data_IF_541992705324
#
_entry.id   IF_541992705324
#
_cell.length_a   1.000
_cell.length_b   1.000
_cell.length_c   1.000
_cell.angle_alpha   90.00
_cell.angle_beta   90.00
_cell.angle_gamma   90.00
#
_symmetry.space_group_name_H-M   'P 1'
#
loop_
_entity.id
_entity.type
_entity.pdbx_description
1 polymer ?
#
# COMPACT_ATOMS: atom_id res chain seq x y z
N UNK A 1 -36.74 -61.86 44.18
CA UNK A 1 -37.38 -63.16 44.00
C UNK A 1 -36.99 -63.77 42.79
N UNK A 2 -36.22 -65.03 42.75
CA UNK A 2 -35.95 -65.48 41.51
C UNK A 2 -35.15 -65.50 40.40
N UNK A 3 -34.05 -65.55 39.85
CA UNK A 3 -33.49 -66.32 39.42
C UNK A 3 -33.57 -66.76 37.89
N UNK A 4 -32.86 -66.71 37.01
CA UNK A 4 -30.92 -67.08 37.03
C UNK A 4 -30.60 -66.93 35.23
N UNK A 5 -29.30 -66.54 35.15
CA UNK A 5 -27.84 -67.22 34.50
C UNK A 5 -28.66 -68.15 33.74
N UNK A 6 -27.96 -68.50 32.05
CA UNK A 6 -27.15 -68.87 32.07
C UNK A 6 -26.26 -68.79 30.58
N UNK A 7 -24.87 -68.90 30.13
CA UNK A 7 -24.53 -68.67 29.34
C UNK A 7 -25.16 -69.39 28.19
N UNK A 8 -24.48 -69.13 26.52
CA UNK A 8 -24.32 -70.11 25.97
C UNK A 8 -23.76 -69.09 24.43
N UNK A 9 -22.49 -69.28 24.33
CA UNK A 9 -22.25 -69.50 22.00
C UNK A 9 -21.75 -70.70 21.87
N UNK A 10 -22.08 -71.02 20.44
CA UNK A 10 -21.24 -70.56 19.63
C UNK A 10 -21.69 -70.53 18.35
N UNK A 11 -20.98 -70.13 17.24
CA UNK A 11 -20.88 -71.01 15.72
C UNK A 11 -21.24 -70.11 14.20
N UNK A 12 -20.65 -69.54 13.76
CA UNK A 12 -20.06 -69.55 12.67
C UNK A 12 -21.64 -70.08 11.32
N UNK A 13 -21.84 -69.13 10.66
CA UNK A 13 -22.34 -69.21 9.14
C UNK A 13 -21.75 -68.22 8.48
N UNK A 14 -21.11 -68.28 7.56
CA UNK A 14 -20.81 -67.15 6.09
C UNK A 14 -21.86 -67.35 5.32
N UNK A 15 -22.51 -66.27 5.21
CA UNK A 15 -23.45 -65.93 4.25
C UNK A 15 -22.52 -64.83 2.86
N UNK A 16 -22.90 -65.19 1.73
CA UNK A 16 -22.06 -64.34 0.89
C UNK A 16 -22.70 -64.06 -0.38
N UNK A 17 -23.19 -62.79 0.16
CA UNK A 17 -24.00 -61.70 -0.95
C UNK A 17 -23.59 -60.79 -1.27
N UNK A 18 -23.38 -61.17 -2.68
CA UNK A 18 -22.99 -59.76 -4.04
C UNK A 18 -23.81 -58.63 -3.94
N UNK A 19 -23.81 -57.78 -3.84
CA UNK A 19 -24.29 -56.16 -4.22
C UNK A 19 -23.69 -55.79 -5.52
N UNK A 20 -24.64 -55.43 -6.53
CA UNK A 20 -24.18 -54.98 -7.63
C UNK A 20 -23.85 -53.44 -7.81
N UNK A 21 -22.36 -53.23 -7.99
CA UNK A 21 -22.12 -51.85 -8.54
C UNK A 21 -23.00 -50.85 -9.21
N UNK A 22 -23.54 -49.65 -8.36
CA UNK A 22 -24.19 -48.53 -9.10
C UNK A 22 -22.99 -47.57 -9.05
N UNK A 23 -23.25 -46.33 -10.21
CA UNK A 23 -22.30 -45.90 -10.87
C UNK A 23 -21.92 -44.51 -9.85
N UNK A 24 -20.36 -43.89 -10.05
CA UNK A 24 -19.99 -42.61 -9.79
C UNK A 24 -20.83 -41.75 -9.25
N UNK A 25 -21.32 -41.22 -8.24
CA UNK A 25 -21.73 -39.76 -8.01
C UNK A 25 -20.67 -38.65 -8.23
N UNK A 26 -20.52 -37.85 -9.02
CA UNK A 26 -20.61 -36.43 -9.19
C UNK A 26 -20.05 -35.64 -8.06
N UNK A 27 -18.67 -36.03 -7.36
CA UNK A 27 -18.25 -35.31 -6.20
C UNK A 27 -17.33 -34.78 -7.78
N UNK A 28 -17.02 -33.20 -7.28
CA UNK A 28 -16.15 -33.05 -7.38
C UNK A 28 -14.94 -32.97 -6.66
N UNK A 29 -13.13 -33.15 -7.34
CA UNK A 29 -12.46 -33.73 -6.57
C UNK A 29 -11.77 -32.61 -5.83
N UNK A 30 -12.46 -31.95 -4.71
CA UNK A 30 -11.51 -31.34 -3.84
C UNK A 30 -10.50 -31.53 -2.81
N UNK A 31 -9.30 -31.72 -3.29
CA UNK A 31 -8.31 -32.14 -2.33
C UNK A 31 -8.32 -31.93 -1.13
N UNK A 32 -7.96 -32.64 -0.25
CA UNK A 32 -8.01 -32.68 1.25
C UNK A 32 -7.60 -31.22 1.15
N UNK A 33 -7.88 -30.69 2.59
CA UNK A 33 -7.47 -29.11 2.82
C UNK A 33 -6.04 -29.70 3.07
N UNK A 34 -5.26 -28.79 3.28
CA UNK A 34 -3.48 -28.63 3.90
C UNK A 34 -3.66 -29.26 5.29
N UNK A 35 -3.11 -30.37 6.15
CA UNK A 35 -3.30 -30.14 7.00
C UNK A 35 -3.34 -29.00 8.21
N UNK A 36 -3.90 -28.22 9.18
CA UNK A 36 -3.26 -26.69 9.78
C UNK A 36 -2.04 -27.29 10.83
N UNK A 37 -1.06 -27.07 10.33
CA UNK A 37 0.07 -27.06 11.43
C UNK A 37 1.05 -25.88 10.66
N UNK A 38 0.29 -24.63 10.55
CA UNK A 38 1.54 -23.95 11.06
C UNK A 38 0.63 -22.64 11.87
N UNK A 39 -0.18 -22.75 12.76
CA UNK A 39 -0.92 -21.77 13.42
C UNK A 39 -0.43 -21.20 14.82
N UNK A 40 0.86 -21.22 14.49
CA UNK A 40 1.35 -20.91 15.95
C UNK A 40 1.55 -19.73 16.40
N UNK A 41 1.92 -18.60 15.75
CA UNK A 41 1.56 -17.45 15.61
C UNK A 41 0.44 -16.22 14.91
N UNK A 42 -0.69 -16.37 15.48
CA UNK A 42 -1.69 -15.49 14.80
C UNK A 42 -1.46 -14.32 13.97
N UNK A 43 -0.68 -14.22 13.13
CA UNK A 43 -0.44 -13.45 11.67
C UNK A 43 -1.03 -11.80 12.33
N UNK A 44 -0.59 -10.54 12.12
CA UNK A 44 -1.09 -9.80 13.02
C UNK A 44 -1.51 -9.42 10.82
N UNK A 45 -2.77 -8.14 10.41
CA UNK A 45 -3.29 -7.73 10.02
C UNK A 45 -2.82 -6.93 8.71
N UNK A 46 -2.71 -7.02 7.33
CA UNK A 46 -2.56 -6.28 6.65
C UNK A 46 -3.88 -5.93 5.91
N UNK A 47 -4.47 -4.68 6.46
CA UNK A 47 -5.76 -3.78 5.82
C UNK A 47 -4.82 -3.16 4.62
N UNK A 48 -5.90 -2.78 3.06
CA UNK A 48 -5.37 -2.12 1.92
C UNK A 48 -7.21 -1.32 2.14
N UNK A 49 -6.86 -0.24 1.06
CA UNK A 49 -8.04 0.47 0.98
C UNK A 49 -8.10 1.92 -0.19
N UNK A 50 -8.72 2.86 -0.33
CA UNK A 50 -8.13 3.36 -1.13
C UNK A 50 -7.96 5.08 -0.30
N UNK A 51 -7.45 6.03 -0.35
CA UNK A 51 -8.50 7.24 -0.10
C UNK A 51 -9.52 8.12 -0.53
N UNK A 52 -10.77 8.01 -0.14
CA UNK A 52 -11.80 8.37 -0.48
C UNK A 52 -13.06 7.47 -0.99
N UNK A 53 -13.97 8.04 -1.68
CA UNK A 53 -14.58 7.54 -2.51
C UNK A 53 -14.41 6.61 -3.36
N UNK A 54 -14.27 5.41 -3.60
CA UNK A 54 -14.16 4.57 -5.19
C UNK A 54 -14.53 5.54 -6.44
N UNK A 55 -13.57 5.36 -7.27
CA UNK A 55 -14.14 6.02 -8.71
C UNK A 55 -15.30 5.27 -9.11
N UNK A 56 -14.95 4.08 -9.45
CA UNK A 56 -16.27 3.30 -9.73
C UNK A 56 -17.93 3.57 -8.77
N UNK A 57 -18.26 3.92 -7.67
CA UNK A 57 -19.22 4.14 -7.11
C UNK A 57 -20.08 5.89 -7.50
N UNK A 58 -21.13 4.35 -8.27
CA UNK A 58 -21.97 5.80 -8.88
C UNK A 58 -22.59 6.99 -7.94
N UNK A 59 -23.11 6.35 -6.70
CA UNK A 59 -23.80 7.81 -5.70
C UNK A 59 -22.74 8.49 -5.18
N UNK A 60 -21.53 8.45 -5.31
CA UNK A 60 -20.62 9.29 -4.86
C UNK A 60 -20.71 9.46 -3.21
N UNK A 61 -21.41 8.76 -2.33
CA UNK A 61 -21.53 8.56 -1.41
C UNK A 61 -20.42 7.99 -0.29
N UNK A 62 -20.27 8.15 1.06
CA UNK A 62 -19.04 7.68 1.88
C UNK A 62 -19.63 5.82 1.99
N UNK A 63 -21.10 5.93 2.48
CA UNK A 63 -21.38 4.63 2.49
C UNK A 63 -21.57 3.99 1.34
N UNK A 64 -22.29 4.51 0.50
CA UNK A 64 -22.12 2.96 -0.86
C UNK A 64 -20.53 3.03 -1.08
N UNK A 65 -19.25 3.84 -1.14
CA UNK A 65 -17.99 3.31 -1.38
C UNK A 65 -17.92 2.31 -0.27
N UNK A 66 -18.28 2.87 0.83
CA UNK A 66 -17.71 1.21 1.77
C UNK A 66 -18.55 -0.06 1.06
N UNK A 67 -19.44 0.03 0.75
CA UNK A 67 -20.22 -1.52 0.19
C UNK A 67 -19.53 -1.47 -1.18
N UNK A 68 -19.00 -0.68 -2.17
CA UNK A 68 -17.77 -1.16 -3.29
C UNK A 68 -16.49 -1.52 -2.64
N UNK A 69 -16.01 -0.94 -1.75
CA UNK A 69 -14.74 -1.52 -1.36
C UNK A 69 -14.63 -2.86 -0.72
N UNK A 70 -15.79 -2.95 0.28
CA UNK A 70 -16.03 -4.63 0.57
C UNK A 70 -16.39 -5.42 -0.20
N UNK A 71 -16.91 -5.33 -1.91
CA UNK A 71 -17.20 -5.78 -2.92
C UNK A 71 -16.23 -6.21 -3.77
N UNK A 72 -15.13 -5.03 -3.35
CA UNK A 72 -13.58 -5.62 -4.55
C UNK A 72 -12.94 -6.25 -3.34
N UNK A 73 -12.82 -6.72 -2.00
CA UNK A 73 -12.25 -7.50 -1.15
C UNK A 73 -11.15 -6.86 -0.26
N UNK A 74 -11.38 -5.34 -0.40
CA UNK A 74 -10.53 -4.33 0.49
C UNK A 74 -11.36 -3.73 2.19
N UNK A 75 -10.48 -3.52 3.03
CA UNK A 75 -11.39 -3.82 4.12
C UNK A 75 -11.43 -2.36 5.28
N UNK A 76 -10.48 -1.38 4.14
CA UNK A 76 -10.59 -0.25 4.81
C UNK A 76 -10.48 1.19 4.13
N UNK A 77 -10.36 2.03 4.24
CA UNK A 77 -10.46 3.48 3.71
C UNK A 77 -10.11 4.45 4.31
N UNK A 78 -9.85 5.43 3.31
CA UNK A 78 -9.52 6.82 4.32
C UNK A 78 -10.66 8.17 3.76
N UNK A 79 -11.21 8.79 4.98
CA UNK A 79 -12.09 10.00 4.41
C UNK A 79 -11.15 11.11 4.01
N UNK A 80 -11.07 11.82 2.92
CA UNK A 80 -10.00 12.83 2.66
C UNK A 80 -11.12 14.23 3.25
N UNK A 81 -10.90 14.88 4.17
CA UNK A 81 -11.44 16.21 4.69
C UNK A 81 -10.57 17.52 4.18
N UNK A 82 -10.15 17.43 2.87
CA UNK A 82 -9.74 18.28 2.21
C UNK A 82 -10.10 19.84 2.01
N UNK A 83 -11.62 19.16 1.97
CA UNK A 83 -12.40 20.96 2.20
C UNK A 83 -13.20 21.32 3.25
N UNK A 84 -13.50 21.83 4.02
CA UNK A 84 -14.65 21.57 5.06
C UNK A 84 -15.82 21.08 4.96
N UNK A 85 -15.80 20.43 6.65
CA UNK A 85 -16.42 19.49 6.56
C UNK A 85 -17.88 19.81 6.51
N UNK A 86 -18.82 19.92 5.92
CA UNK A 86 -20.61 20.32 5.58
C UNK A 86 -21.28 19.51 6.85
N UNK A 87 -22.02 20.40 7.18
CA UNK A 87 -22.80 19.77 8.47
C UNK A 87 -23.50 19.10 8.09
N UNK A 88 -24.15 18.91 6.50
CA UNK A 88 -25.57 18.29 5.53
C UNK A 88 -24.52 17.29 5.49
N UNK A 89 -23.49 16.56 5.42
CA UNK A 89 -22.89 15.53 5.45
C UNK A 89 -22.82 14.87 6.48
N UNK A 90 -23.84 15.06 7.78
CA UNK A 90 -23.46 14.52 8.68
C UNK A 90 -24.40 12.85 8.85
N UNK A 91 -25.15 12.82 7.86
CA UNK A 91 -26.24 11.49 8.49
C UNK A 91 -25.05 10.40 7.32
N UNK A 92 -24.54 11.18 6.67
CA UNK A 92 -23.35 9.88 5.69
C UNK A 92 -22.91 9.32 6.75
N UNK A 93 -21.71 10.27 7.57
CA UNK A 93 -20.48 9.93 8.45
C UNK A 93 -20.92 8.66 9.50
N UNK A 94 -21.99 9.55 9.60
CA UNK A 94 -23.58 8.75 11.11
C UNK A 94 -23.40 7.14 10.48
N UNK A 95 -24.31 7.12 9.31
CA UNK A 95 -24.62 5.56 9.05
C UNK A 95 -23.09 4.92 8.68
N UNK A 96 -22.15 5.50 7.97
CA UNK A 96 -20.80 5.04 8.06
C UNK A 96 -19.92 4.47 9.07
N UNK A 97 -19.76 5.09 10.28
CA UNK A 97 -19.19 4.60 11.38
C UNK A 97 -20.14 3.49 12.18
N UNK A 98 -21.77 3.75 11.80
CA UNK A 98 -22.35 2.49 12.10
C UNK A 98 -22.03 1.14 11.35
N UNK A 99 -21.78 1.38 10.45
CA UNK A 99 -21.51 0.47 9.01
C UNK A 99 -20.02 -0.05 9.35
N UNK A 100 -19.18 0.87 9.49
CA UNK A 100 -17.91 0.56 10.11
C UNK A 100 -17.89 -0.44 11.23
N UNK A 101 -18.48 -0.11 12.29
CA UNK A 101 -18.48 -0.89 13.54
C UNK A 101 -19.35 -2.41 13.30
N UNK A 102 -20.36 -2.41 13.03
CA UNK A 102 -20.93 -3.65 12.41
C UNK A 102 -20.54 -4.49 11.34
N UNK A 103 -19.34 -3.86 10.55
CA UNK A 103 -18.44 -4.91 9.61
C UNK A 103 -17.18 -4.86 10.13
N UNK A 104 -16.79 -5.04 10.74
CA UNK A 104 -14.96 -4.45 11.51
C UNK A 104 -14.05 -3.45 10.19
N UNK A 105 -14.63 -2.98 9.44
CA UNK A 105 -14.51 -2.45 8.41
C UNK A 105 -13.72 -1.03 8.99
N UNK A 106 -12.65 -0.65 8.54
CA UNK A 106 -11.32 0.01 9.15
C UNK A 106 -11.77 1.88 8.75
N UNK A 107 -12.28 2.66 9.61
CA UNK A 107 -12.13 3.95 8.81
C UNK A 107 -10.79 4.90 9.02
N UNK A 108 -10.66 5.03 8.41
CA UNK A 108 -9.40 6.53 9.11
C UNK A 108 -9.56 7.75 8.04
N UNK A 109 -9.10 9.10 8.32
CA UNK A 109 -9.51 10.39 8.04
C UNK A 109 -8.18 11.17 7.62
N UNK A 110 -8.27 11.66 6.52
CA UNK A 110 -7.25 12.46 6.53
C UNK A 110 -7.31 13.95 6.40
N UNK A 111 -7.01 14.64 7.34
CA UNK A 111 -6.85 15.70 7.93
C UNK A 111 -6.77 16.57 6.35
N UNK A 112 -6.49 17.75 6.56
CA UNK A 112 -6.35 19.23 5.73
C UNK A 112 -4.97 18.81 4.86
N UNK A 113 -4.90 19.01 4.07
CA UNK A 113 -3.54 18.32 3.25
C UNK A 113 -2.39 19.63 3.35
N UNK A 114 -2.96 21.39 3.42
CA UNK A 114 -2.52 21.76 3.56
C UNK A 114 -2.22 22.67 5.46
N UNK A 115 -1.18 22.26 5.89
CA UNK A 115 -0.96 22.15 7.20
C UNK A 115 -0.11 24.01 7.16
N UNK A 116 -0.04 24.49 8.61
CA UNK A 116 0.55 25.55 8.80
C UNK A 116 1.38 25.97 10.10
N UNK A 117 1.43 24.49 10.19
CA UNK A 117 1.39 24.60 11.99
C UNK A 117 2.97 25.22 12.82
N UNK A 118 3.61 25.23 12.04
CA UNK A 118 4.79 26.26 12.38
C UNK A 118 4.87 27.84 12.00
N UNK A 119 3.80 27.81 11.03
CA UNK A 119 3.33 29.19 10.60
C UNK A 119 3.16 30.22 11.79
N UNK A 120 2.66 31.57 11.24
CA UNK A 120 2.06 32.44 12.05
C UNK A 120 1.38 32.23 13.26
N UNK A 121 1.06 32.36 14.19
CA UNK A 121 -0.38 32.17 14.78
C UNK A 121 -1.65 32.10 14.31
N UNK A 122 -1.94 33.26 13.58
CA UNK A 122 -3.11 33.21 12.30
C UNK A 122 -2.96 31.87 11.51
N UNK A 123 -1.85 31.26 11.30
CA UNK A 123 -2.24 30.06 10.41
C UNK A 123 -2.02 29.19 10.48
N UNK A 124 -1.45 29.17 11.92
CA UNK A 124 -1.47 28.21 12.64
C UNK A 124 -2.88 27.78 13.48
N UNK A 125 -3.76 28.96 14.07
CA UNK A 125 -4.69 28.81 14.20
C UNK A 125 -6.17 28.08 13.22
N UNK A 126 -5.78 28.85 11.97
CA UNK A 126 -6.59 28.38 10.99
C UNK A 126 -6.23 26.65 10.63
N UNK A 127 -5.34 25.54 10.42
CA UNK A 127 -4.53 25.00 10.34
C UNK A 127 -5.71 23.88 12.01
N UNK A 128 -5.36 24.66 13.03
CA UNK A 128 -6.23 23.76 14.44
C UNK A 128 -7.54 23.72 13.99
N UNK A 129 -8.27 24.91 13.54
CA UNK A 129 -9.42 24.65 13.30
C UNK A 129 -10.55 23.90 12.18
N UNK A 130 -9.46 23.55 11.03
CA UNK A 130 -9.55 22.61 10.13
C UNK A 130 -9.20 21.12 10.67
N UNK A 131 -8.75 20.86 11.36
CA UNK A 131 -7.97 19.53 12.06
C UNK A 131 -9.22 18.89 13.15
N UNK A 132 -9.84 20.39 14.13
CA UNK A 132 -10.99 20.11 14.65
C UNK A 132 -12.20 19.40 13.96
N UNK A 133 -12.82 20.21 12.68
CA UNK A 133 -13.48 19.26 11.95
C UNK A 133 -13.13 18.23 11.65
N UNK A 134 -12.15 17.24 11.24
CA UNK A 134 -11.16 16.12 11.09
C UNK A 134 -11.74 15.40 12.67
N UNK A 135 -10.93 16.00 13.44
CA UNK A 135 -11.48 15.05 14.53
C UNK A 135 -13.05 14.60 15.16
N UNK A 136 -13.56 15.37 14.77
CA UNK A 136 -15.36 15.34 14.74
C UNK A 136 -15.94 14.40 13.95
N UNK A 137 -15.11 14.24 12.60
CA UNK A 137 -15.69 13.33 11.80
C UNK A 137 -15.05 11.65 12.10
N UNK A 138 -13.50 11.84 12.72
CA UNK A 138 -13.38 11.03 13.25
C UNK A 138 -14.12 10.37 14.62
N UNK A 139 -13.90 11.47 15.09
CA UNK A 139 -15.45 10.63 16.28
C UNK A 139 -16.77 9.44 15.56
N UNK A 140 -17.26 10.30 14.79
CA UNK A 140 -18.48 10.01 14.17
C UNK A 140 -18.48 8.85 12.98
N UNK A 141 -17.22 8.50 12.77
CA UNK A 141 -16.93 7.56 11.83
C UNK A 141 -16.25 6.63 12.48
N UNK A 142 -15.50 6.68 13.79
CA UNK A 142 -14.89 5.82 14.60
C UNK A 142 -13.68 5.26 13.79
N UNK A 143 -13.12 6.25 13.58
CA UNK A 143 -11.61 6.37 12.88
C UNK A 143 -10.40 5.70 13.68
N UNK A 144 -9.79 4.77 13.35
CA UNK A 144 -8.76 4.83 13.75
C UNK A 144 -7.65 5.89 13.66
N UNK A 145 -7.26 6.30 12.74
CA UNK A 145 -6.47 7.48 12.23
C UNK A 145 -6.64 8.45 11.41
N UNK A 146 -6.39 9.80 12.48
CA UNK A 146 -6.31 11.36 11.94
C UNK A 146 -4.97 11.89 11.18
N UNK A 147 -5.21 11.95 10.02
CA UNK A 147 -3.81 11.94 9.12
C UNK A 147 -3.33 13.38 9.20
N UNK A 148 -2.44 14.10 9.62
CA UNK A 148 -2.16 15.39 9.05
C UNK A 148 -0.22 15.82 8.32
N UNK A 149 -0.61 16.35 8.02
CA UNK A 149 1.28 17.15 7.59
C UNK A 149 0.98 18.40 8.62
N UNK A 150 2.30 18.48 8.78
CA UNK A 150 3.06 19.81 9.26
C UNK A 150 2.45 20.68 8.73
N UNK A 151 3.47 20.99 7.27
CA UNK A 151 3.86 22.02 6.54
C UNK A 151 5.25 22.47 6.75
N UNK A 152 5.09 23.73 6.00
CA UNK A 152 6.26 24.04 5.47
C UNK A 152 7.14 24.91 7.07
N UNK A 153 8.44 24.66 7.11
CA UNK A 153 9.42 24.93 8.60
C UNK A 153 8.75 26.42 8.96
N UNK A 154 8.13 27.47 8.01
CA UNK A 154 8.40 29.11 8.29
C UNK A 154 9.40 29.88 8.46
N UNK A 155 9.37 30.77 9.50
CA UNK A 155 10.58 30.82 10.38
C UNK A 155 11.55 29.61 10.96
N UNK A 156 10.97 28.32 11.37
CA UNK A 156 12.01 27.43 11.96
C UNK A 156 12.96 27.11 10.78
N UNK A 157 14.38 26.88 11.36
CA UNK A 157 15.34 26.06 10.37
C UNK A 157 14.94 24.18 11.04
N UNK A 158 15.28 23.45 10.00
CA UNK A 158 15.19 21.81 10.24
C UNK A 158 16.10 21.75 11.58
N UNK A 159 15.67 20.56 12.71
CA UNK A 159 16.30 20.39 14.03
C UNK A 159 15.21 20.78 14.82
N UNK A 160 16.29 20.33 16.40
CA UNK A 160 15.40 20.35 17.72
C UNK A 160 14.37 21.20 17.51
N UNK A 161 14.93 22.35 17.71
CA UNK A 161 13.48 24.04 17.79
C UNK A 161 12.36 23.43 16.76
N UNK A 162 12.30 23.26 15.62
CA UNK A 162 11.16 22.60 15.13
C UNK A 162 10.80 21.42 15.74
N UNK A 163 10.91 20.58 15.62
CA UNK A 163 10.27 19.09 16.45
C UNK A 163 10.15 19.30 18.13
N UNK A 164 10.68 20.18 18.51
CA UNK A 164 9.94 20.34 19.90
C UNK A 164 8.99 21.43 19.55
N UNK A 165 8.49 22.46 19.09
CA UNK A 165 7.27 22.90 18.68
C UNK A 165 6.03 22.23 17.93
N UNK A 166 6.85 21.51 17.17
CA UNK A 166 5.17 20.35 16.39
C UNK A 166 5.38 19.18 17.85
N UNK A 167 6.08 18.97 18.07
CA UNK A 167 5.57 17.89 19.51
C UNK A 167 4.84 18.57 20.39
N UNK A 168 4.53 19.77 20.63
CA UNK A 168 4.05 20.90 22.01
C UNK A 168 2.83 20.85 21.35
N UNK A 169 2.50 21.06 19.89
CA UNK A 169 1.35 21.38 19.27
C UNK A 169 0.43 19.96 19.27
N UNK A 170 1.34 18.92 18.71
CA UNK A 170 0.80 17.50 19.07
C UNK A 170 0.17 17.45 19.81
N UNK A 171 0.52 17.71 21.04
CA UNK A 171 0.44 17.03 22.87
C UNK A 171 -1.13 17.60 22.84
N UNK A 172 -1.49 19.06 21.97
CA UNK A 172 -2.74 19.46 22.21
C UNK A 172 -3.58 19.00 21.39
N UNK A 173 -3.33 18.93 20.34
CA UNK A 173 -4.11 17.99 19.64
C UNK A 173 -4.88 16.81 19.81
N UNK A 174 -3.93 15.83 20.59
CA UNK A 174 -4.13 15.17 21.48
C UNK A 174 -4.89 14.87 22.19
N UNK A 175 -4.57 16.09 23.41
CA UNK A 175 -5.10 16.35 24.44
C UNK A 175 -6.88 16.76 24.02
N UNK A 176 -7.01 17.27 22.49
CA UNK A 176 -7.87 17.71 22.24
C UNK A 176 -9.02 16.37 21.80
N UNK A 177 -8.49 15.48 21.02
CA UNK A 177 -8.82 14.55 20.40
C UNK A 177 -9.42 13.30 21.89
N UNK A 178 -8.86 13.28 22.39
CA UNK A 178 -9.36 12.74 23.99
C UNK A 178 -10.55 13.14 24.56
N UNK A 179 -10.16 14.55 24.50
CA UNK A 179 -11.48 15.68 25.40
C UNK A 179 -13.02 15.21 24.55
N UNK A 180 -12.82 14.91 23.74
CA UNK A 180 -14.08 15.17 22.75
C UNK A 180 -14.42 13.24 22.54
N UNK A 181 -14.07 12.24 23.33
CA UNK A 181 -13.97 10.79 23.20
C UNK A 181 -14.60 10.53 24.98
N UNK A 182 -15.81 9.41 24.82
CA UNK A 182 -16.03 9.13 26.19
C UNK A 182 -16.10 9.80 27.40
N UNK A 183 -16.87 11.34 27.49
CA UNK A 183 -17.23 11.82 28.53
C UNK A 183 -18.73 11.19 28.94
N UNK A 184 -18.38 10.86 29.80
CA UNK A 184 -19.99 10.17 30.46
C UNK A 184 -21.05 11.31 30.50
N UNK A 185 -20.77 12.40 30.81
CA UNK A 185 -21.81 13.84 30.72
C UNK A 185 -22.63 13.70 29.36
N UNK A 186 -22.25 13.21 28.22
CA UNK A 186 -23.07 13.36 26.95
C UNK A 186 -23.21 12.18 26.49
N UNK A 187 -23.77 11.08 27.52
CA UNK A 187 -24.41 9.80 27.52
C UNK A 187 -25.63 9.17 26.33
N UNK A 188 -26.75 10.63 26.18
CA UNK A 188 -27.42 10.35 25.25
C UNK A 188 -26.86 10.30 24.05
N UNK A 189 -26.16 11.39 24.07
CA UNK A 189 -25.33 11.04 22.65
C UNK A 189 -24.85 9.81 22.18
N UNK A 190 -24.07 9.12 22.91
CA UNK A 190 -23.36 7.84 22.39
C UNK A 190 -24.00 6.55 22.79
N UNK A 191 -25.43 6.63 23.08
CA UNK A 191 -26.59 5.79 22.57
C UNK A 191 -26.41 5.75 21.07
N UNK A 192 -26.23 6.64 20.40
CA UNK A 192 -26.14 6.73 18.85
C UNK A 192 -24.44 6.32 18.48
N UNK A 193 -23.23 6.94 19.45
CA UNK A 193 -21.98 6.52 19.04
C UNK A 193 -21.89 5.32 19.91
N UNK A 194 -22.47 4.34 19.88
CA UNK A 194 -21.44 2.90 20.69
C UNK A 194 -20.12 2.90 20.99
N UNK A 195 -19.09 2.99 20.35
CA UNK A 195 -17.41 2.47 20.04
C UNK A 195 -17.06 3.93 20.82
N UNK A 196 -17.76 5.22 20.93
CA UNK A 196 -16.84 6.24 21.64
C UNK A 196 -16.47 5.63 23.45
N UNK A 197 -17.49 4.98 23.98
CA UNK A 197 -16.80 4.46 25.56
C UNK A 197 -16.32 3.11 24.99
N UNK A 198 -16.67 2.48 24.02
CA UNK A 198 -16.13 0.33 23.63
C UNK A 198 -14.60 0.64 23.16
N UNK A 199 -14.26 1.59 22.46
CA UNK A 199 -12.54 1.94 21.55
C UNK A 199 -11.91 3.09 22.16
N UNK A 200 -10.56 2.63 22.41
CA UNK A 200 -10.05 3.70 22.33
C UNK A 200 -10.25 5.25 21.26
N UNK A 201 -9.69 6.38 21.77
CA UNK A 201 -9.68 7.37 20.95
C UNK A 201 -8.56 7.39 19.75
N UNK A 202 -9.47 7.98 18.76
CA UNK A 202 -8.40 7.92 17.33
C UNK A 202 -6.81 8.41 17.59
N UNK A 203 -6.01 7.70 16.69
CA UNK A 203 -4.89 8.17 16.66
C UNK A 203 -4.10 9.39 15.73
N UNK A 204 -3.44 10.25 16.71
CA UNK A 204 -3.07 11.16 15.26
C UNK A 204 -1.80 11.05 14.06
N UNK A 205 -2.34 10.74 13.48
CA UNK A 205 -1.06 10.46 12.17
C UNK A 205 -0.74 11.40 11.79
N UNK A 206 0.88 11.59 12.19
CA UNK A 206 2.31 12.53 11.75
C UNK A 206 2.71 12.09 10.78
N UNK A 207 2.39 12.52 9.05
CA UNK A 207 2.89 12.23 8.05
C UNK A 207 4.00 12.70 7.33
N UNK A 208 4.86 12.03 6.94
CA UNK A 208 6.03 12.44 6.47
C UNK A 208 5.68 13.03 5.01
N UNK A 209 6.50 14.33 4.55
CA UNK A 209 6.12 15.33 3.50
C UNK A 209 7.26 14.56 2.22
N UNK A 210 6.66 15.16 0.96
CA UNK A 210 7.47 14.61 -0.08
C UNK A 210 8.33 15.80 -0.20
N UNK A 211 8.38 17.26 0.25
CA UNK A 211 8.72 18.18 -0.53
C UNK A 211 10.42 18.82 0.29
N UNK A 212 11.73 18.80 0.00
CA UNK A 212 12.50 19.75 1.00
C UNK A 212 11.95 20.41 2.13
N UNK A 213 11.34 21.13 1.51
CA UNK A 213 11.02 22.64 2.25
C UNK A 213 10.14 22.92 3.35
N UNK A 214 9.26 21.41 3.32
CA UNK A 214 8.21 20.90 4.07
C UNK A 214 9.12 20.17 5.41
N UNK A 215 8.27 20.32 6.56
CA UNK A 215 8.74 19.37 7.80
C UNK A 215 8.33 18.20 7.43
N UNK A 216 9.12 16.90 8.07
CA UNK A 216 8.65 15.78 7.80
C UNK A 216 9.53 14.59 7.31
N UNK A 217 10.39 14.98 7.50
CA UNK A 217 11.59 13.82 7.20
C UNK A 217 11.34 12.82 8.24
N UNK A 218 11.57 11.31 7.52
CA UNK A 218 11.47 10.10 8.51
C UNK A 218 11.50 10.05 9.72
N UNK A 219 12.99 10.79 9.95
CA UNK A 219 13.57 11.23 11.13
C UNK A 219 13.04 12.13 12.21
N UNK A 220 12.92 13.33 11.40
CA UNK A 220 11.53 13.85 12.31
C UNK A 220 10.47 13.75 12.62
N UNK A 221 9.58 13.01 11.82
CA UNK A 221 8.27 12.37 11.70
C UNK A 221 8.68 10.85 13.32
N UNK A 222 9.36 10.29 13.07
CA UNK A 222 10.11 9.24 14.26
C UNK A 222 10.27 10.10 15.72
N UNK A 223 11.18 10.93 15.87
CA UNK A 223 11.59 11.79 16.71
C UNK A 223 10.44 12.48 17.58
N UNK A 224 9.43 13.18 16.64
CA UNK A 224 7.79 13.76 17.44
C UNK A 224 7.19 12.80 17.72
N UNK A 225 7.09 11.43 17.32
CA UNK A 225 5.68 10.58 17.60
C UNK A 225 6.23 9.75 18.68
N UNK A 226 7.66 9.41 18.69
CA UNK A 226 8.53 9.18 20.07
C UNK A 226 7.78 9.75 21.35
N UNK A 227 7.76 11.28 21.03
CA UNK A 227 7.97 11.93 22.26
C UNK A 227 5.96 12.13 22.76
N UNK A 228 5.67 12.04 21.78
CA UNK A 228 3.91 12.72 22.24
C UNK A 228 2.97 11.39 22.08
N UNK A 229 2.33 10.76 23.31
CA UNK A 229 1.77 9.39 23.40
C UNK A 229 0.39 9.70 22.90
N UNK A 230 -0.29 8.83 21.91
CA UNK A 230 -1.42 9.44 21.17
C UNK A 230 -1.21 9.29 19.59
N UNK A 231 0.37 10.03 19.41
CA UNK A 231 0.44 10.00 18.11
C UNK A 231 1.06 8.74 17.17
N UNK A 232 0.99 8.27 15.74
CA UNK A 232 1.63 7.30 14.98
C UNK A 232 2.11 7.83 13.91
N UNK A 233 3.59 7.54 13.38
CA UNK A 233 4.04 7.43 12.38
C UNK A 233 2.87 7.75 10.86
N UNK A 234 2.63 8.05 9.67
CA UNK A 234 2.42 8.22 8.80
C UNK A 234 3.56 7.61 8.00
N UNK A 235 3.55 6.67 7.22
CA UNK A 235 4.74 6.47 6.49
C UNK A 235 4.20 6.31 4.80
N UNK A 236 4.40 8.20 4.13
CA UNK A 236 4.08 7.55 2.85
C UNK A 236 4.98 7.45 1.94
N UNK A 237 4.81 6.45 1.16
CA UNK A 237 5.86 5.61 0.82
C UNK A 237 6.67 6.64 -0.96
N UNK A 238 5.59 7.34 -1.21
CA UNK A 238 5.67 8.27 -2.81
C UNK A 238 6.37 9.16 -1.54
N UNK A 239 6.34 10.26 -0.63
CA UNK A 239 6.83 11.24 -0.17
C UNK A 239 8.81 10.76 -0.13
N UNK A 240 8.82 9.86 1.13
CA UNK A 240 10.04 9.18 1.76
C UNK A 240 11.01 8.76 0.34
N UNK A 241 10.06 7.89 -0.97
CA UNK A 241 10.96 7.88 -1.93
C UNK A 241 11.66 8.90 -2.71
N UNK A 242 10.36 9.95 -2.99
CA UNK A 242 10.87 11.48 -3.33
C UNK A 242 12.39 12.25 -3.00
N UNK A 243 11.98 12.42 -1.44
CA UNK A 243 12.90 12.70 -0.85
C UNK A 243 13.98 12.29 -0.74
N UNK A 244 14.50 10.71 -0.54
CA UNK A 244 15.43 9.87 -0.84
C UNK A 244 15.96 9.90 -2.14
N UNK A 245 15.24 10.30 -3.68
CA UNK A 245 15.94 10.81 -4.23
C UNK A 245 16.00 9.01 -5.29
N UNK A 246 14.88 8.38 -4.79
CA UNK A 246 14.45 7.23 -5.19
C UNK A 246 14.68 5.92 -4.77
N UNK A 247 14.77 6.52 -3.12
CA UNK A 247 15.15 5.27 -2.28
C UNK A 247 14.59 4.23 -2.07
N UNK A 248 13.29 3.56 -2.76
CA UNK A 248 12.29 2.35 -2.34
C UNK A 248 12.54 1.56 -3.26
N UNK A 249 13.36 0.65 -3.58
CA UNK A 249 13.16 0.00 -5.39
C UNK A 249 13.16 -1.75 -4.64
N UNK A 250 13.69 -2.14 -3.63
CA UNK A 250 14.07 -3.38 -3.59
C UNK A 250 13.24 -3.67 -1.86
N UNK A 251 12.99 -5.13 -1.50
CA UNK A 251 12.29 -5.34 -0.36
C UNK A 251 13.22 -5.15 0.51
N UNK A 252 14.53 -5.30 1.00
CA UNK A 252 15.52 -4.74 1.41
C UNK A 252 15.50 -3.47 2.38
N UNK A 253 14.88 -2.39 0.96
CA UNK A 253 14.93 -0.74 1.56
C UNK A 253 13.94 -1.10 1.93
N UNK A 254 12.47 -1.64 2.10
CA UNK A 254 11.45 -1.24 3.21
C UNK A 254 11.86 -1.96 4.42
N UNK A 255 13.11 -3.01 4.47
CA UNK A 255 13.02 -3.23 5.51
C UNK A 255 13.88 -2.91 6.48
N UNK A 256 14.95 -1.94 5.95
CA UNK A 256 15.45 -1.15 6.32
C UNK A 256 15.02 0.20 7.32
N UNK A 257 13.93 0.76 6.67
CA UNK A 257 12.51 1.44 6.83
C UNK A 257 11.73 0.78 8.08
N UNK A 258 11.19 0.13 8.31
CA UNK A 258 10.60 -0.41 8.92
C UNK A 258 10.92 -1.06 10.37
N UNK A 259 12.52 -1.54 10.03
CA UNK A 259 13.62 -1.59 11.37
C UNK A 259 13.70 -0.12 11.75
N UNK A 260 14.22 0.72 10.80
CA UNK A 260 14.30 1.89 11.79
C UNK A 260 12.72 2.67 12.56
N UNK A 261 12.38 2.31 11.98
CA UNK A 261 10.43 3.01 12.73
C UNK A 261 10.74 2.04 14.25
N UNK A 262 11.23 0.27 13.83
CA UNK A 262 10.68 -1.00 14.82
C UNK A 262 11.82 -0.01 16.02
N UNK A 263 13.34 0.25 15.59
CA UNK A 263 14.19 0.32 16.76
C UNK A 263 13.75 2.21 17.02
N UNK A 264 12.53 2.92 16.69
CA UNK A 264 12.64 4.36 17.40
C UNK A 264 11.74 4.36 18.44
N UNK A 265 10.59 4.31 17.98
CA UNK A 265 9.22 4.01 18.66
C UNK A 265 8.80 2.79 19.03
N UNK A 266 9.08 1.69 18.57
CA UNK A 266 9.16 0.14 19.30
C UNK A 266 7.66 0.14 18.36
N UNK A 267 7.00 -1.38 18.82
CA UNK A 267 5.37 -1.50 18.38
C UNK A 267 5.04 -2.09 17.20
N UNK A 268 3.99 -2.56 17.07
CA UNK A 268 4.36 -3.24 15.89
C UNK A 268 2.63 -3.25 14.70
N UNK A 269 2.35 -1.47 14.93
CA UNK A 269 0.81 -0.94 14.25
C UNK A 269 1.55 0.25 13.29
N UNK A 270 1.32 0.14 11.85
CA UNK A 270 1.55 0.76 10.86
C UNK A 270 0.72 1.66 10.10
N UNK A 271 0.91 2.60 9.61
CA UNK A 271 -0.15 3.16 8.57
C UNK A 271 0.58 4.42 8.01
N UNK A 272 0.12 3.43 6.58
CA UNK A 272 0.97 4.24 5.14
C UNK A 272 0.39 4.51 4.29
N UNK A 273 0.62 5.28 3.88
CA UNK A 273 0.00 5.92 2.40
C UNK A 273 1.35 5.21 0.98
N UNK A 274 0.27 4.44 0.07
CA UNK A 274 1.54 4.50 -1.04
C UNK A 274 0.29 4.57 -2.17
N UNK A 275 1.45 5.25 -3.62
CA UNK A 275 0.88 5.87 -4.67
C UNK A 275 2.29 5.95 -5.49
N UNK A 276 1.72 6.29 -7.13
CA UNK A 276 3.28 6.06 -7.68
C UNK A 276 3.46 7.90 -7.65
N UNK A 277 4.47 8.50 -7.70
CA UNK A 277 4.92 9.70 -7.60
C UNK A 277 6.02 10.51 -8.73
N UNK A 278 5.66 11.15 -9.58
CA UNK A 278 6.84 11.98 -10.35
C UNK A 278 7.89 12.82 -9.11
N UNK A 279 9.09 12.55 -9.29
CA UNK A 279 10.07 13.65 -8.05
C UNK A 279 10.98 13.91 -9.20
N UNK A 280 11.57 15.21 -9.01
CA UNK A 280 12.85 15.60 -9.41
C UNK A 280 13.53 16.24 -8.22
N UNK A 281 14.68 16.17 -8.23
CA UNK A 281 15.92 16.39 -7.52
C UNK A 281 15.39 16.17 -5.53
N UNK A 282 14.87 15.34 -5.25
CA UNK A 282 14.68 15.18 -4.17
C UNK A 282 13.14 15.68 -3.50
N UNK A 283 12.08 16.18 -4.64
CA UNK A 283 10.74 16.76 -4.04
C UNK A 283 10.09 16.19 -4.69
N UNK A 284 8.90 15.66 -4.16
CA UNK A 284 7.96 14.86 -5.03
C UNK A 284 6.68 16.01 -5.46
N UNK A 285 6.20 16.03 -6.90
CA UNK A 285 5.60 17.05 -7.84
C UNK A 285 4.21 16.66 -7.69
N UNK A 286 3.81 15.45 -7.95
CA UNK A 286 2.69 15.15 -8.29
C UNK A 286 2.67 13.21 -7.66
N UNK A 287 1.46 12.74 -7.24
CA UNK A 287 0.95 11.73 -8.01
C UNK A 287 0.69 11.28 -9.17
N UNK A 288 1.03 10.00 -8.98
CA UNK A 288 0.81 8.99 -10.82
C UNK A 288 0.38 7.57 -10.01
N UNK A 289 -0.21 6.97 -11.53
CA UNK A 289 -0.74 5.17 -11.31
C UNK A 289 1.00 4.70 -10.81
N UNK A 290 0.41 3.56 -10.18
CA UNK A 290 1.88 2.44 -9.24
C UNK A 290 2.55 1.96 -10.72
N UNK A 291 1.67 2.00 -11.33
CA UNK A 291 2.46 1.51 -12.90
C UNK A 291 3.42 2.45 -13.59
N UNK A 292 2.74 3.66 -13.79
CA UNK A 292 3.80 5.31 -14.27
C UNK A 292 4.98 5.79 -13.40
N UNK A 293 5.03 5.44 -12.10
CA UNK A 293 6.16 5.70 -11.40
C UNK A 293 7.32 4.78 -11.42
N UNK A 294 8.59 5.19 -10.74
CA UNK A 294 9.78 4.44 -10.56
C UNK A 294 9.64 3.77 -9.01
N UNK A 295 8.58 4.10 -8.16
CA UNK A 295 7.96 3.78 -7.21
C UNK A 295 7.57 2.49 -7.25
N UNK A 296 7.69 0.97 -7.39
CA UNK A 296 6.92 -0.03 -7.14
C UNK A 296 6.48 -0.73 -6.09
N UNK A 297 5.38 -1.23 -5.91
CA UNK A 297 4.75 -1.91 -4.83
C UNK A 297 5.36 -3.19 -4.45
N UNK A 298 5.73 -4.23 -5.71
CA UNK A 298 5.97 -5.44 -5.92
C UNK A 298 7.17 -5.62 -4.97
N UNK A 299 8.05 -4.82 -4.87
CA UNK A 299 9.27 -5.20 -3.28
C UNK A 299 8.75 -4.98 -2.17
N UNK A 300 7.51 -4.05 -2.45
CA UNK A 300 6.95 -3.97 -1.06
C UNK A 300 6.43 -5.10 -0.71
N UNK A 301 5.53 -5.04 -1.60
CA UNK A 301 4.64 -6.73 -1.81
C UNK A 301 5.51 -8.24 -1.03
N UNK A 302 6.53 -8.18 -1.80
CA UNK A 302 7.74 -9.16 -1.18
C UNK A 302 7.94 -9.47 -0.11
N UNK A 303 8.77 -8.03 0.44
CA UNK A 303 8.49 -7.35 2.17
C UNK A 303 7.45 -8.06 3.08
N UNK A 304 6.32 -7.69 2.50
CA UNK A 304 5.72 -7.91 3.37
C UNK A 304 4.99 -9.25 3.33
N UNK A 305 5.40 -10.22 2.68
CA UNK A 305 5.35 -11.61 2.73
C UNK A 305 6.08 -12.37 3.28
N UNK A 306 7.44 -11.91 3.20
CA UNK A 306 8.31 -13.00 3.88
C UNK A 306 8.84 -12.29 5.29
N UNK A 307 8.55 -10.90 5.73
CA UNK A 307 9.07 -10.76 7.09
C UNK A 307 8.13 -9.80 7.60
N UNK A 308 6.71 -9.53 7.30
CA UNK A 308 5.25 -8.59 7.39
C UNK A 308 4.53 -9.24 8.23
N UNK A 309 4.39 -10.20 8.96
CA UNK A 309 3.90 -11.21 10.02
C UNK A 309 3.84 -10.80 11.08
N UNK A 310 4.83 -9.95 11.51
CA UNK A 310 4.94 -9.64 12.93
C UNK A 310 3.84 -7.90 12.64
N UNK A 311 3.67 -7.32 11.81
CA UNK A 311 3.20 -5.72 11.25
C UNK A 311 1.21 -6.14 11.22
N UNK A 312 0.94 -5.45 11.89
CA UNK A 312 -0.74 -4.75 11.71
C UNK A 312 -0.25 -3.36 11.28
N UNK A 313 -0.80 -3.48 9.67
CA UNK A 313 -0.67 -2.77 9.05
C UNK A 313 -1.82 -2.44 8.07
N UNK A 314 -2.25 -0.96 7.60
CA UNK A 314 -2.72 -0.17 6.90
C UNK A 314 -1.97 0.48 6.31
N UNK A 315 -2.95 0.19 4.65
CA UNK A 315 -1.91 1.05 3.22
C UNK A 315 -3.33 1.37 2.55
N UNK A 316 -3.45 2.77 2.49
CA UNK A 316 -4.04 3.68 1.70
C UNK A 316 -3.37 4.10 0.54
N UNK A 317 -4.11 3.65 -0.37
CA UNK A 317 -3.53 4.29 -2.09
C UNK A 317 -4.32 5.64 -2.24
N UNK A 318 -3.17 6.17 -2.15
CA UNK A 318 -3.19 7.90 -2.51
C UNK A 318 -3.45 7.94 -4.09
N UNK A 319 -3.32 6.99 -5.39
CA UNK A 319 -2.95 7.41 -6.88
C UNK A 319 -4.18 8.00 -6.68
N UNK A 320 -4.08 8.55 -8.25
CA UNK A 320 -5.06 9.10 -8.98
C UNK A 320 -6.14 7.50 -9.66
N UNK A 321 -5.76 6.92 -9.34
CA UNK A 321 -6.49 5.31 -9.59
C UNK A 321 -7.38 5.06 -8.30
N UNK A 322 -7.22 5.13 -7.36
CA UNK A 322 -7.77 5.02 -5.83
C UNK A 322 -8.12 3.58 -5.62
N UNK A 323 -9.18 2.68 -5.96
CA UNK A 323 -9.74 1.24 -5.64
C UNK A 323 -8.69 0.46 -6.18
N UNK A 324 -8.81 1.02 -8.05
CA UNK A 324 -7.73 0.14 -8.71
C UNK A 324 -6.41 0.05 -8.15
N UNK A 325 -5.74 1.04 -8.18
CA UNK A 325 -4.51 0.94 -7.29
C UNK A 325 -4.55 0.50 -6.14
N UNK A 326 -5.28 0.43 -4.96
CA UNK A 326 -5.36 -0.46 -3.79
C UNK A 326 -6.27 -2.27 -4.19
N UNK A 327 -6.52 -2.51 -4.99
CA UNK A 327 -6.76 -3.70 -5.70
C UNK A 327 -5.27 -4.38 -6.24
N UNK A 328 -4.64 -3.65 -6.81
CA UNK A 328 -3.34 -3.94 -7.70
C UNK A 328 -2.41 -4.30 -6.49
N UNK A 329 -2.12 -3.50 -5.50
CA UNK A 329 -1.39 -3.89 -4.14
C UNK A 329 -2.21 -5.26 -3.25
N UNK A 330 -3.11 -5.23 -3.05
CA UNK A 330 -3.81 -6.13 -2.53
C UNK A 330 -3.46 -8.08 -3.78
N UNK A 331 -3.77 -7.83 -4.67
CA UNK A 331 -3.49 -8.99 -5.46
C UNK A 331 -1.90 -9.07 -5.96
N UNK A 332 -1.45 -8.24 -5.50
CA UNK A 332 0.83 -8.70 -5.86
C UNK A 332 0.79 -8.49 -4.65
N UNK A 333 0.34 -8.40 -3.46
CA UNK A 333 0.73 -9.46 -2.10
C UNK A 333 0.32 -10.69 -2.31
N UNK A 334 -0.79 -10.77 -2.54
CA UNK A 334 -1.55 -12.27 -2.59
C UNK A 334 -0.39 -13.23 -3.20
N UNK A 335 0.11 -12.43 -4.22
CA UNK A 335 0.53 -13.00 -5.37
C UNK A 335 2.49 -13.43 -4.70
N UNK A 336 2.57 -12.78 -4.64
CA UNK A 336 4.01 -12.77 -2.99
C UNK A 336 3.89 -14.07 -2.45
N UNK A 337 2.75 -13.60 -1.69
CA UNK A 337 2.32 -14.68 -0.58
C UNK A 337 2.39 -15.98 -1.10
N UNK A 338 1.93 -16.91 -2.20
CA UNK A 338 1.53 -18.06 -2.84
C UNK A 338 3.00 -18.50 -3.49
N UNK A 339 3.84 -17.42 -4.33
CA UNK A 339 5.38 -17.79 -4.78
C UNK A 339 5.69 -18.20 -3.63
N UNK A 340 5.83 -17.57 -2.23
CA UNK A 340 6.49 -17.55 -0.80
C UNK A 340 6.15 -19.57 -0.33
N UNK A 341 5.20 -19.83 -0.11
CA UNK A 341 4.59 -20.88 -0.01
C UNK A 341 4.68 -21.98 -0.84
N UNK A 342 4.61 -21.74 -2.18
CA UNK A 342 5.20 -22.72 -3.18
C UNK A 342 6.77 -23.14 -2.99
N UNK A 343 7.61 -22.02 -3.12
CA UNK A 343 8.97 -22.17 -2.15
C UNK A 343 9.29 -22.67 -1.02
N UNK A 344 8.58 -22.87 -0.19
CA UNK A 344 8.62 -23.29 1.21
C UNK A 344 8.20 -24.63 1.08
N UNK A 345 7.07 -25.19 0.59
CA UNK A 345 6.72 -26.40 0.24
C UNK A 345 7.86 -27.06 -0.19
N UNK A 346 8.24 -26.28 -1.60
CA UNK A 346 9.02 -27.49 -2.40
C UNK A 346 10.42 -27.82 -1.75
N UNK A 347 10.78 -26.74 -1.02
CA UNK A 347 12.50 -26.91 0.11
C UNK A 347 11.87 -27.76 1.30
N UNK A 348 10.60 -27.80 1.63
CA UNK A 348 9.89 -28.85 2.97
C UNK A 348 10.11 -30.29 2.30
N UNK A 349 9.66 -30.53 0.98
CA UNK A 349 9.73 -31.55 0.61
C UNK A 349 11.02 -32.65 -0.16
N UNK A 350 11.88 -31.22 -0.71
CA UNK A 350 13.18 -31.65 -0.37
C UNK A 350 13.69 -32.00 0.57
N UNK A 351 13.86 -31.16 1.77
CA UNK A 351 14.58 -31.71 3.26
C UNK A 351 13.99 -33.04 3.61
N UNK A 352 12.65 -33.56 3.55
CA UNK A 352 12.14 -35.00 3.63
C UNK A 352 12.83 -35.47 2.75
N UNK A 353 12.68 -35.45 1.28
CA UNK A 353 13.49 -36.74 0.49
C UNK A 353 14.85 -37.07 0.62
N UNK A 354 15.39 -35.87 0.82
CA UNK A 354 17.21 -35.86 1.41
C UNK A 354 17.30 -37.00 2.74
N UNK A 355 16.25 -36.98 3.94
CA UNK A 355 16.70 -36.79 4.94
C UNK A 355 16.22 -38.39 5.15
N UNK A 356 15.14 -38.76 3.83
CA UNK A 356 14.63 -40.28 3.93
C UNK A 356 15.86 -40.93 2.86
N UNK A 357 16.77 -40.42 2.24
CA UNK A 357 17.44 -40.91 1.46
C UNK A 357 18.81 -40.68 2.33
N UNK A 358 19.21 -40.48 3.30
CA UNK A 358 20.52 -40.60 3.82
C UNK A 358 21.27 -39.27 3.34
N UNK A 359 21.24 -38.43 2.22
CA UNK A 359 21.90 -37.86 2.31
C UNK A 359 22.08 -36.39 2.95
N UNK A 360 23.44 -35.99 3.40
CA UNK A 360 23.42 -34.88 4.52
C UNK A 360 23.29 -33.46 3.73
N UNK A 361 22.55 -32.54 4.44
CA UNK A 361 21.60 -31.82 3.86
C UNK A 361 22.76 -30.77 3.36
N UNK A 362 23.90 -30.38 3.46
CA UNK A 362 24.67 -29.52 3.65
C UNK A 362 25.93 -29.55 2.48
N UNK A 363 25.86 -30.69 2.13
CA UNK A 363 26.77 -31.29 0.45
C UNK A 363 25.16 -30.84 -0.34
N UNK A 364 24.11 -31.18 -0.51
CA UNK A 364 23.39 -30.62 -1.06
C UNK A 364 22.29 -29.48 -1.28
N UNK A 365 23.18 -28.60 -0.23
CA UNK A 365 22.50 -26.99 -0.08
C UNK A 365 23.94 -26.39 -0.84
N UNK A 366 25.21 -27.25 -0.68
CA UNK A 366 26.52 -26.74 -1.62
C UNK A 366 26.74 -26.82 -3.24
N UNK A 367 25.90 -27.93 -3.67
CA UNK A 367 26.00 -27.93 -4.83
C UNK A 367 24.87 -27.10 -5.47
N UNK A 368 23.89 -27.46 -5.26
CA UNK A 368 22.84 -26.07 -5.36
C UNK A 368 23.30 -24.64 -5.32
N UNK A 369 23.98 -24.29 -4.65
CA UNK A 369 24.35 -22.91 -4.35
C UNK A 369 25.89 -23.08 -5.85
N UNK A 370 26.89 -23.60 -6.27
CA UNK A 370 27.26 -24.06 -6.96
C UNK A 370 26.26 -24.40 -8.57
N UNK A 371 25.26 -24.79 -8.47
CA UNK A 371 24.38 -25.29 -10.08
C UNK A 371 23.76 -23.80 -10.13
N UNK A 372 23.26 -22.90 -8.91
CA UNK A 372 22.13 -21.66 -8.84
C UNK A 372 23.16 -20.38 -9.58
N UNK A 373 24.77 -20.37 -8.83
CA UNK A 373 25.83 -19.94 -9.42
C UNK A 373 26.27 -19.70 -10.99
N UNK A 374 26.27 -21.38 -11.02
CA UNK A 374 26.51 -21.29 -12.62
C UNK A 374 25.37 -20.98 -13.49
N UNK A 375 24.10 -21.24 -13.17
CA UNK A 375 22.71 -20.40 -13.97
C UNK A 375 23.27 -18.96 -14.03
N UNK A 376 23.18 -18.18 -13.15
CA UNK A 376 23.35 -16.96 -12.81
C UNK A 376 24.57 -16.52 -13.65
N UNK A 377 25.80 -17.05 -13.80
CA UNK A 377 26.84 -16.70 -14.69
C UNK A 377 26.44 -16.89 -16.59
N UNK A 378 25.98 -18.28 -16.62
CA UNK A 378 25.38 -18.54 -18.01
C UNK A 378 23.90 -17.41 -18.50
N UNK A 379 23.40 -17.03 -17.61
CA UNK A 379 21.98 -15.60 -17.82
C UNK A 379 22.74 -14.33 -17.97
N UNK A 380 23.25 -14.22 -16.97
CA UNK A 380 24.83 -12.78 -17.59
C UNK A 380 25.52 -12.91 -18.90
N UNK A 381 26.17 -14.28 -19.33
CA UNK A 381 26.39 -14.03 -20.51
C UNK A 381 25.28 -14.34 -21.62
N UNK A 382 24.60 -14.53 -21.65
CA UNK A 382 23.40 -14.98 -22.48
C UNK A 382 22.96 -13.11 -22.36
N UNK A 383 22.81 -12.13 -21.39
CA UNK A 383 22.83 -10.82 -21.56
C UNK A 383 23.60 -10.33 -21.94
N UNK A 384 25.02 -10.25 -21.66
CA UNK A 384 26.08 -9.74 -22.77
C UNK A 384 25.82 -9.65 -23.45
N UNK A 385 25.53 -11.01 -24.58
CA UNK A 385 25.56 -11.35 -25.71
C UNK A 385 24.30 -10.50 -26.45
N UNK A 386 23.55 -10.92 -25.48
CA UNK A 386 22.31 -9.84 -25.93
C UNK A 386 22.54 -8.39 -26.42
N UNK A 387 22.98 -7.70 -25.72
CA UNK A 387 23.59 -6.25 -25.40
C UNK A 387 24.72 -6.14 -26.79
N UNK A 388 25.62 -6.68 -26.63
CA UNK A 388 26.96 -6.93 -27.80
C UNK A 388 26.13 -6.64 -28.78
N UNK A 389 24.57 -7.60 -29.20
CA UNK A 389 24.38 -7.71 -30.68
C UNK A 389 23.28 -6.62 -30.75
N UNK A 390 22.87 -5.89 -29.69
CA UNK A 390 21.92 -4.76 -29.63
C UNK A 390 22.82 -3.65 -30.49
N UNK A 391 24.05 -3.60 -29.36
CA UNK A 391 25.22 -2.73 -30.01
C UNK A 391 25.63 -2.63 -31.47
N UNK A 392 25.72 -4.05 -31.79
CA UNK A 392 26.43 -4.04 -33.50
C UNK A 392 25.28 -3.58 -34.13
N UNK A 393 24.04 -3.92 -33.99
CA UNK A 393 22.64 -3.22 -34.82
C UNK A 393 22.69 -1.68 -34.62
N UNK A 394 22.77 -1.03 -33.60
CA UNK A 394 23.01 -0.12 -33.65
C UNK A 394 24.22 1.35 -34.48
N UNK A 395 25.19 0.46 -34.32
CA UNK A 395 26.80 0.68 -34.68
C UNK A 395 26.01 0.95 -36.83
N UNK A 396 25.40 -0.30 -36.97
CA UNK A 396 25.20 -0.88 -38.12
C UNK A 396 24.37 0.24 -38.73
N UNK A 397 23.36 0.66 -38.09
CA UNK A 397 22.25 1.72 -38.12
C UNK A 397 22.60 2.78 -38.63
N UNK A 398 23.78 3.23 -37.42
CA UNK A 398 24.63 5.11 -37.57
C UNK A 398 25.43 4.77 -38.63
N UNK A 399 25.61 3.72 -39.59
CA UNK A 399 27.01 3.47 -40.54
C UNK A 399 26.05 4.01 -41.54
N UNK A 400 24.97 3.28 -41.77
CA UNK A 400 23.90 3.61 -42.99
C UNK A 400 23.41 4.92 -42.49
N UNK A 401 23.01 5.49 -42.24
CA UNK A 401 22.62 6.93 -41.80
C UNK A 401 23.72 7.96 -42.46
N UNK A 402 24.90 7.35 -41.88
CA UNK A 402 26.10 8.21 -42.64
C UNK A 402 26.26 8.05 -43.78
N UNK A 403 25.91 6.94 -44.60
CA UNK A 403 26.51 6.30 -45.95
C UNK A 403 25.26 7.46 -46.49
N UNK A 404 24.03 7.47 -46.17
CA UNK A 404 22.69 8.16 -46.76
C UNK A 404 23.16 9.92 -46.43
N UNK A 405 23.77 10.02 -45.38
CA UNK A 405 23.84 11.50 -45.64
C UNK A 405 24.85 12.05 -46.23
N UNK A 406 25.86 11.21 -46.65
CA UNK A 406 27.06 11.80 -48.14
C UNK A 406 26.70 11.27 -48.79
N UNK A 407 25.57 10.24 -49.53
CA UNK A 407 24.87 10.49 -50.37
C UNK A 407 23.85 11.62 -50.89
N UNK A 408 23.18 12.34 -50.15
CA UNK A 408 22.13 13.58 -50.33
C UNK A 408 23.40 14.86 -50.32
N UNK A 409 24.77 14.57 -49.57
CA UNK A 409 25.50 15.97 -49.89
C UNK A 409 25.84 15.81 -51.34
N UNK A 410 26.77 14.72 -51.94
CA UNK A 410 27.04 14.70 -53.16
C UNK A 410 25.88 15.17 -54.62
N UNK A 411 24.55 15.41 -53.81
CA UNK A 411 23.63 15.62 -55.08
C UNK A 411 23.14 16.96 -55.16
N UNK A 412 24.27 17.84 -53.81
CA UNK A 412 23.56 19.19 -54.06
C UNK A 412 24.65 20.47 -55.38
N UNK A 413 25.57 19.76 -55.86
CA UNK A 413 26.67 20.52 -56.63
C UNK A 413 26.14 20.22 -58.02
N UNK A 414 25.39 20.59 -58.58
CA UNK A 414 24.95 21.35 -59.92
C UNK A 414 23.66 22.70 -60.56
N UNK A 415 24.01 23.70 -61.26
CA UNK A 415 23.22 24.42 -60.79
C UNK A 415 22.32 24.67 -61.91
N UNK A 416 20.88 25.57 -61.65
CA UNK A 416 19.62 26.09 -62.36
C UNK A 416 18.98 25.46 -63.37
N UNK A 417 17.92 25.44 -63.78
CA UNK A 417 16.95 26.54 -64.71
C UNK A 417 15.35 26.55 -63.88
N UNK A 418 14.78 27.62 -64.62
CA UNK A 418 13.57 28.27 -64.03
C UNK A 418 12.51 27.18 -64.61
N UNK A 419 11.20 27.68 -63.72
CA UNK A 419 9.92 27.53 -64.71
C UNK A 419 8.60 27.59 -63.66
N UNK A 420 7.97 29.01 -64.43
CA UNK A 420 6.91 28.98 -63.45
C UNK A 420 5.83 28.25 -63.34
N UNK A 421 4.81 28.43 -62.41
CA UNK A 421 3.47 28.11 -61.76
C UNK A 421 2.47 27.60 -60.49
N UNK A 422 2.43 28.67 -60.07
CA UNK A 422 0.97 29.11 -59.96
C UNK A 422 0.75 28.64 -58.44
N UNK A 423 0.23 30.02 -58.03
CA UNK A 423 -0.58 29.63 -55.95
C UNK A 423 -2.32 28.97 -56.00
N UNK A 424 -2.17 29.08 -54.69
CA UNK A 424 -2.89 28.90 -53.60
C UNK A 424 -2.50 29.22 -52.30
N UNK A 425 -3.35 30.63 -52.01
CA UNK A 425 -3.27 31.06 -50.30
C UNK A 425 -4.47 30.56 -49.60
N UNK A 426 -4.27 29.76 -49.02
CA UNK A 426 -5.30 30.03 -47.81
C UNK A 426 -4.72 30.66 -46.40
N UNK A 427 -5.24 31.59 -45.92
CA UNK A 427 -5.02 32.26 -44.61
C UNK A 427 -5.96 31.49 -43.54
N UNK A 428 -5.72 31.31 -42.53
CA UNK A 428 -6.62 31.89 -41.01
C UNK A 428 -7.55 30.60 -40.58
N UNK A 429 -6.80 30.41 -39.25
CA UNK A 429 -7.19 31.06 -37.88
C UNK A 429 -6.51 30.03 -36.93
N UNK A 430 -6.05 30.92 -35.61
CA UNK A 430 -5.37 30.30 -34.65
C UNK A 430 -6.02 30.02 -33.49
N UNK A 431 -5.64 29.06 -33.19
CA UNK A 431 -5.66 29.01 -31.46
C UNK A 431 -6.50 29.32 -30.59
N UNK A 432 -7.09 28.46 -29.98
CA UNK A 432 -7.67 28.64 -28.30
C UNK A 432 -7.33 27.47 -27.37
N UNK A 433 -6.69 28.15 -26.53
CA UNK A 433 -6.16 27.26 -25.64
C UNK A 433 -7.03 26.11 -24.71
N UNK A 434 -6.72 25.09 -24.40
CA UNK A 434 -7.41 24.17 -23.37
C UNK A 434 -6.80 24.55 -22.22
N UNK A 435 -7.68 25.02 -21.50
CA UNK A 435 -7.20 25.53 -19.86
C UNK A 435 -7.93 24.72 -18.88
N UNK A 436 -7.92 24.39 -17.74
CA UNK A 436 -8.05 24.01 -16.97
C UNK A 436 -9.53 23.19 -16.21
N UNK A 437 -9.13 22.12 -15.89
CA UNK A 437 -10.13 20.84 -14.31
C UNK A 437 -9.00 20.11 -14.12
N UNK A 438 -8.58 20.88 -13.23
CA UNK A 438 -7.66 20.51 -11.59
C UNK A 438 -7.88 21.31 -10.66
#
# INVERSE_FOLDING_TARGET
MKTASTDTNPQDSHDFSFHFATPLSNTPLVGPPLPPDLRGAKRMPLRLGPAGVPLSCKGRTIVEGMDDITVLGLETMEIQTVRQVQPHHFDQYWQAGILSHKAEFEMNVHGPYYGELLGTTRDRNRTLSKMESSMQVGKIVNARHMVCHVGPYAEYDPGTKANEEVANIFTGVVERVRSIWGDEKEEEEYSAFPWVHEAEPTLVGVETSGQQELWGTVEEVLEVVNHVEGTVPVLNMAHIHARGHGRLKTSEDYAELFDQVRATIGGKKFYCHFAGVEHRMGNAQHYTQIKKSDLKFEPFAEYLAEEGDWMDITIISDSPLLEHDAMYMAQHYDKARQRLLEIRARDERRMKLAAEAGIDVDELARREKEQAEARKKSLETEKDKKVAAKEKKAAAAEKKAAEEKKKAAAAKKKPAKKGDGKMMSIEGKEDEEFEDLF
#
